data_IF_646624223823
#
_entry.id   IF_646624223823
#
_cell.length_a   1.000
_cell.length_b   1.000
_cell.length_c   1.000
_cell.angle_alpha   90.00
_cell.angle_beta   90.00
_cell.angle_gamma   90.00
#
_symmetry.space_group_name_H-M   'P 1'
#
loop_
_entity.id
_entity.type
_entity.pdbx_description
1 polymer ?
#
# COMPACT_ATOMS: atom_id res chain seq x y z
N UNK A 1 0.03 35.70 -43.37
CA UNK A 1 -0.56 34.83 -43.25
C UNK A 1 -1.97 35.12 -42.71
N UNK A 2 -2.46 35.66 -42.41
CA UNK A 2 -3.99 36.36 -43.11
C UNK A 2 -4.61 34.64 -42.72
N UNK A 3 -5.42 35.19 -41.73
CA UNK A 3 -6.77 36.14 -41.58
C UNK A 3 -7.41 36.14 -40.44
N UNK A 4 -8.35 37.67 -40.46
CA UNK A 4 -9.78 37.57 -39.32
C UNK A 4 -10.64 36.73 -39.74
N UNK A 5 -11.77 36.23 -39.02
CA UNK A 5 -12.73 36.27 -39.35
C UNK A 5 -13.80 36.84 -38.47
N UNK A 6 -14.49 37.52 -38.79
CA UNK A 6 -15.25 38.66 -38.19
C UNK A 6 -16.98 37.47 -37.49
N UNK A 7 -17.14 38.17 -36.43
CA UNK A 7 -18.64 38.16 -36.07
C UNK A 7 -19.70 38.46 -36.95
N UNK A 8 -20.84 37.95 -36.82
CA UNK A 8 -22.33 38.24 -37.32
C UNK A 8 -23.02 38.90 -36.26
N UNK A 9 -23.61 39.93 -36.32
CA UNK A 9 -23.90 40.73 -34.99
C UNK A 9 -26.24 40.76 -35.54
N UNK A 10 -26.76 40.20 -34.50
CA UNK A 10 -28.07 40.62 -34.84
C UNK A 10 -29.43 39.75 -35.61
N UNK A 11 -30.12 38.59 -34.66
CA UNK A 11 -30.98 38.29 -35.02
C UNK A 11 -31.94 38.43 -33.40
N UNK A 12 -32.67 39.30 -33.30
CA UNK A 12 -34.10 39.38 -32.00
C UNK A 12 -35.20 39.82 -33.47
N UNK A 13 -35.86 38.53 -32.60
CA UNK A 13 -37.45 38.96 -32.72
C UNK A 13 -38.12 37.44 -32.44
N UNK A 14 -38.48 37.77 -31.29
CA UNK A 14 -39.24 36.55 -30.23
C UNK A 14 -40.26 35.86 -31.00
N UNK A 15 -41.45 35.00 -30.73
CA UNK A 15 -42.20 34.93 -29.60
C UNK A 15 -42.47 34.83 -28.44
N UNK A 16 -42.94 35.84 -27.68
CA UNK A 16 -43.33 36.09 -26.30
C UNK A 16 -44.03 34.18 -26.17
N UNK A 17 -43.48 33.88 -25.44
CA UNK A 17 -44.22 32.14 -24.80
C UNK A 17 -43.38 31.43 -24.89
N UNK A 18 -42.06 31.27 -23.76
CA UNK A 18 -42.53 30.23 -22.52
C UNK A 18 -41.26 30.98 -21.41
N UNK A 19 -41.63 32.58 -20.71
CA UNK A 19 -41.71 33.00 -19.79
C UNK A 19 -42.69 32.07 -18.47
N UNK A 20 -43.19 31.06 -18.60
CA UNK A 20 -44.10 30.85 -17.96
C UNK A 20 -43.43 29.55 -16.62
N UNK A 21 -42.55 29.31 -16.61
CA UNK A 21 -41.84 28.21 -15.89
C UNK A 21 -40.80 28.84 -14.68
N UNK A 22 -40.41 30.41 -14.88
CA UNK A 22 -38.57 30.25 -14.59
C UNK A 22 -39.17 31.24 -13.34
N UNK A 23 -40.56 31.76 -12.95
CA UNK A 23 -40.78 32.84 -11.83
C UNK A 23 -41.48 32.17 -10.85
N UNK A 24 -41.80 30.96 -10.83
CA UNK A 24 -42.51 30.32 -9.73
C UNK A 24 -41.74 28.90 -9.84
N UNK A 25 -40.59 28.67 -10.00
CA UNK A 25 -40.42 27.70 -8.54
C UNK A 25 -39.95 28.38 -7.48
N UNK A 26 -40.95 27.35 -6.67
CA UNK A 26 -40.61 27.16 -5.31
C UNK A 26 -39.15 26.99 -4.37
N UNK A 27 -38.79 27.34 -2.99
CA UNK A 27 -38.52 27.16 -2.68
C UNK A 27 -37.54 25.75 -2.38
N UNK A 28 -38.72 24.94 -2.23
CA UNK A 28 -38.74 23.77 -1.73
C UNK A 28 -37.73 23.05 -2.89
N UNK A 29 -37.90 23.27 -4.86
CA UNK A 29 -36.72 23.20 -5.75
C UNK A 29 -35.92 23.09 -5.69
N UNK A 30 -35.48 24.40 -5.22
CA UNK A 30 -33.78 25.25 -5.28
C UNK A 30 -33.45 24.27 -4.51
N UNK A 31 -33.90 24.35 -3.00
CA UNK A 31 -33.16 23.18 -1.57
C UNK A 31 -32.88 22.04 -2.36
N UNK A 32 -34.08 21.34 -3.04
CA UNK A 32 -34.01 19.57 -3.73
C UNK A 32 -32.73 19.53 -4.53
N UNK A 33 -32.36 20.74 -5.43
CA UNK A 33 -31.69 20.95 -6.61
C UNK A 33 -29.84 21.12 -6.04
N UNK A 34 -29.67 21.77 -4.73
CA UNK A 34 -29.06 21.78 -4.53
C UNK A 34 -28.23 20.58 -3.28
N UNK A 35 -29.25 19.93 -2.93
CA UNK A 35 -29.12 18.46 -1.80
C UNK A 35 -28.93 17.32 -3.39
N UNK A 36 -29.34 17.40 -4.04
CA UNK A 36 -29.05 16.20 -5.38
C UNK A 36 -27.68 16.97 -5.70
N UNK A 37 -26.95 17.84 -5.88
CA UNK A 37 -26.05 18.46 -6.67
C UNK A 37 -24.57 18.02 -5.46
N UNK A 38 -25.06 18.12 -3.97
CA UNK A 38 -24.35 18.01 -2.93
C UNK A 38 -23.67 16.13 -3.09
N UNK A 39 -25.36 15.53 -2.58
CA UNK A 39 -25.34 14.36 -3.31
C UNK A 39 -24.56 13.30 -4.23
N UNK A 40 -24.11 14.68 -5.15
CA UNK A 40 -23.65 14.00 -6.58
C UNK A 40 -22.05 14.43 -6.17
N UNK A 41 -21.45 14.87 -6.09
CA UNK A 41 -20.70 14.99 -5.66
C UNK A 41 -19.73 14.23 -4.48
N UNK A 42 -20.35 14.21 -3.53
CA UNK A 42 -20.20 13.16 -2.58
C UNK A 42 -19.83 12.02 -3.31
N UNK A 43 -21.02 11.66 -3.99
CA UNK A 43 -20.40 10.36 -4.94
C UNK A 43 -19.27 10.30 -5.63
N UNK A 44 -19.44 11.29 -6.29
CA UNK A 44 -18.12 11.47 -7.33
C UNK A 44 -16.92 11.46 -6.08
N UNK A 45 -16.61 11.99 -5.22
CA UNK A 45 -15.24 12.03 -4.39
C UNK A 45 -15.30 10.49 -3.56
N UNK A 46 -15.88 10.00 -3.37
CA UNK A 46 -16.00 7.99 -2.90
C UNK A 46 -16.14 7.36 -3.87
N UNK A 47 -16.07 7.94 -5.26
CA UNK A 47 -15.69 6.87 -6.34
C UNK A 47 -14.48 7.13 -6.92
N UNK A 48 -13.53 8.59 -6.88
CA UNK A 48 -12.71 9.15 -7.15
C UNK A 48 -11.49 8.49 -5.84
N UNK A 49 -12.11 8.35 -4.63
CA UNK A 49 -11.15 7.25 -3.43
C UNK A 49 -10.95 6.08 -4.15
N UNK A 50 -11.93 5.51 -4.26
CA UNK A 50 -12.30 4.29 -4.86
C UNK A 50 -11.23 3.91 -5.87
N UNK A 51 -11.06 4.94 -6.66
CA UNK A 51 -10.13 4.84 -7.97
C UNK A 51 -8.74 4.91 -7.38
N UNK A 52 -8.44 5.65 -6.46
CA UNK A 52 -6.98 5.88 -6.10
C UNK A 52 -6.26 4.94 -5.00
N UNK A 53 -7.30 4.11 -4.38
CA UNK A 53 -7.41 3.33 -3.11
C UNK A 53 -6.93 2.11 -3.96
N UNK A 54 -7.93 1.97 -5.32
CA UNK A 54 -7.87 1.05 -6.30
C UNK A 54 -6.00 0.33 -7.26
N UNK A 55 -5.80 1.57 -7.35
CA UNK A 55 -4.27 1.85 -7.79
C UNK A 55 -3.20 1.99 -7.10
N UNK A 56 -3.63 2.52 -5.90
CA UNK A 56 -2.67 2.21 -5.28
C UNK A 56 -2.78 0.89 -4.74
N UNK A 57 -3.84 0.09 -4.26
CA UNK A 57 -3.32 -1.32 -3.41
C UNK A 57 -2.79 -2.28 -5.33
N UNK A 58 -3.44 -1.76 -5.98
CA UNK A 58 -2.74 -3.07 -7.48
C UNK A 58 -1.11 -2.29 -7.12
N UNK A 59 -0.46 -1.56 -6.91
CA UNK A 59 0.57 -0.87 -6.80
C UNK A 59 1.70 -1.66 -5.73
N UNK A 60 0.81 -1.59 -4.76
CA UNK A 60 0.99 -1.93 -3.52
C UNK A 60 1.19 -3.64 -3.15
N UNK A 61 0.31 -3.88 -3.91
CA UNK A 61 0.13 -5.78 -3.86
C UNK A 61 1.40 -6.24 -4.89
N UNK A 62 1.61 -5.39 -6.30
CA UNK A 62 2.66 -5.75 -7.31
C UNK A 62 3.90 -5.62 -6.48
N UNK A 63 4.03 -4.77 -5.74
CA UNK A 63 5.52 -4.70 -5.05
C UNK A 63 5.91 -5.78 -3.88
N UNK A 64 4.60 -5.85 -3.28
CA UNK A 64 4.79 -7.17 -2.18
C UNK A 64 4.89 -8.74 -3.07
N UNK A 65 4.41 -8.74 -4.13
CA UNK A 65 4.04 -9.55 -4.90
C UNK A 65 5.51 -9.91 -5.52
N UNK A 66 6.36 -9.07 -5.65
CA UNK A 66 7.29 -8.99 -6.88
C UNK A 66 8.42 -9.53 -5.14
N UNK A 67 8.64 -8.82 -4.36
CA UNK A 67 9.64 -9.40 -3.36
C UNK A 67 8.78 -10.70 -2.81
N UNK A 68 7.97 -11.05 -2.69
CA UNK A 68 7.47 -12.55 -1.77
C UNK A 68 7.70 -13.43 -3.10
N UNK A 69 7.81 -13.07 -4.68
CA UNK A 69 8.15 -14.04 -5.33
C UNK A 69 9.43 -14.07 -5.54
N UNK A 70 10.22 -13.18 -5.52
CA UNK A 70 11.73 -13.35 -5.19
C UNK A 70 12.17 -13.95 -4.08
N UNK A 71 12.06 -13.92 -3.49
CA UNK A 71 11.83 -14.79 -1.65
C UNK A 71 11.78 -16.08 -2.34
N UNK A 72 10.96 -16.44 -2.60
CA UNK A 72 10.11 -17.93 -3.66
C UNK A 72 11.75 -18.18 -4.67
N UNK A 73 11.66 -17.43 -5.35
CA UNK A 73 12.59 -17.81 -6.69
C UNK A 73 13.74 -17.77 -5.97
N UNK A 74 14.48 -16.69 -5.01
CA UNK A 74 15.93 -16.41 -4.69
C UNK A 74 15.95 -18.06 -3.26
N UNK A 75 15.50 -18.74 -2.77
CA UNK A 75 15.04 -19.94 -2.15
C UNK A 75 15.41 -21.32 -2.95
N UNK A 76 14.58 -21.21 -4.00
CA UNK A 76 14.90 -22.51 -5.11
C UNK A 76 16.20 -21.71 -5.49
N UNK A 77 16.73 -21.02 -6.09
CA UNK A 77 17.93 -20.87 -6.70
C UNK A 77 19.16 -21.24 -5.59
N UNK A 78 18.73 -20.64 -4.46
CA UNK A 78 19.53 -21.41 -3.52
C UNK A 78 19.51 -23.10 -3.32
N UNK A 79 18.70 -23.50 -3.17
CA UNK A 79 19.05 -24.79 -3.15
C UNK A 79 19.41 -25.74 -4.19
N UNK A 80 18.90 -25.55 -5.58
CA UNK A 80 19.62 -26.02 -6.35
C UNK A 80 20.88 -25.65 -6.70
N UNK A 81 21.37 -24.62 -6.63
CA UNK A 81 22.39 -24.17 -6.56
C UNK A 81 23.51 -24.83 -5.34
N UNK A 82 22.84 -25.05 -4.69
CA UNK A 82 23.86 -26.08 -3.17
C UNK A 82 23.79 -27.31 -4.12
N UNK A 83 22.72 -27.98 -4.63
CA UNK A 83 22.98 -29.50 -5.41
C UNK A 83 23.66 -29.39 -6.39
N UNK A 84 24.40 -28.32 -7.03
CA UNK A 84 24.70 -28.08 -8.12
C UNK A 84 26.52 -27.88 -7.71
N UNK A 85 26.50 -26.73 -6.80
CA UNK A 85 28.01 -26.96 -5.62
C UNK A 85 28.15 -28.18 -5.28
N UNK A 86 27.37 -29.20 -4.81
CA UNK A 86 27.97 -30.35 -4.03
C UNK A 86 27.84 -31.43 -5.63
N UNK A 87 27.49 -31.10 -6.64
CA UNK A 87 28.02 -32.57 -7.94
C UNK A 87 29.25 -31.92 -8.86
N UNK A 88 29.36 -30.45 -8.45
CA UNK A 88 30.85 -30.04 -9.04
C UNK A 88 31.59 -30.69 -7.90
N UNK A 89 31.75 -30.09 -6.38
CA UNK A 89 32.64 -30.62 -5.92
C UNK A 89 33.09 -32.46 -6.17
N UNK A 90 31.68 -32.98 -5.63
CA UNK A 90 31.76 -34.11 -6.07
C UNK A 90 32.63 -34.69 -6.78
N UNK A 91 32.78 -33.91 -8.50
CA UNK A 91 33.80 -34.40 -9.27
C UNK A 91 35.58 -34.20 -8.92
N UNK A 92 35.78 -33.62 -7.88
CA UNK A 92 36.73 -33.10 -7.05
C UNK A 92 37.32 -34.29 -6.48
N UNK A 93 36.16 -34.62 -5.47
CA UNK A 93 36.59 -35.27 -3.81
C UNK A 93 35.40 -36.12 -3.64
N UNK A 94 35.25 -36.99 -2.82
CA UNK A 94 34.04 -37.64 -2.48
C UNK A 94 33.15 -37.19 -1.61
N UNK A 95 31.87 -37.31 -1.97
CA UNK A 95 30.48 -36.65 -2.17
C UNK A 95 30.73 -36.29 -0.38
N UNK A 96 30.88 -36.81 0.41
CA UNK A 96 30.83 -36.70 1.82
C UNK A 96 31.55 -35.46 2.32
N UNK A 97 32.85 -35.55 1.86
CA UNK A 97 33.81 -33.89 2.04
C UNK A 97 32.73 -32.93 1.26
N UNK A 98 32.68 -33.42 -0.18
CA UNK A 98 31.30 -32.04 -0.36
C UNK A 98 31.14 -31.82 -0.02
N UNK A 99 29.84 -32.38 0.83
CA UNK A 99 28.46 -32.11 1.22
C UNK A 99 28.96 -31.44 2.53
N UNK A 100 30.21 -31.77 3.24
CA UNK A 100 30.79 -30.83 4.73
C UNK A 100 31.13 -29.65 4.30
N UNK A 101 31.95 -29.20 3.04
CA UNK A 101 32.15 -28.06 2.41
C UNK A 101 30.51 -27.20 2.07
N UNK A 102 30.02 -27.53 1.44
CA UNK A 102 28.74 -26.99 1.37
C UNK A 102 27.52 -26.87 2.45
N UNK A 103 27.97 -27.99 3.76
CA UNK A 103 27.09 -27.63 4.43
C UNK A 103 28.02 -26.55 5.48
N UNK A 104 29.17 -26.53 5.42
CA UNK A 104 30.12 -25.09 6.59
C UNK A 104 29.56 -24.16 5.72
N UNK A 105 29.80 -23.79 4.16
CA UNK A 105 29.39 -22.67 3.84
C UNK A 105 27.79 -22.16 4.41
N UNK A 106 26.70 -23.01 4.69
CA UNK A 106 25.23 -22.80 4.81
C UNK A 106 25.56 -22.40 6.11
N UNK A 107 26.60 -22.99 7.22
CA UNK A 107 26.26 -22.84 8.36
C UNK A 107 27.17 -21.32 8.41
N UNK A 108 28.10 -20.90 8.15
CA UNK A 108 28.32 -19.44 8.21
C UNK A 108 27.75 -18.50 7.58
N UNK A 109 27.17 -18.85 6.42
CA UNK A 109 25.65 -18.05 6.19
C UNK A 109 24.92 -17.75 7.15
N UNK A 110 24.45 -18.51 7.88
CA UNK A 110 23.01 -18.95 8.46
C UNK A 110 23.93 -17.95 10.24
N UNK A 111 25.07 -18.00 10.62
CA UNK A 111 25.79 -17.29 11.86
C UNK A 111 26.06 -15.72 11.22
N UNK A 112 26.18 -15.29 9.98
CA UNK A 112 26.08 -14.03 9.61
C UNK A 112 24.60 -13.38 9.83
N UNK A 113 23.75 -14.17 8.89
CA UNK A 113 22.87 -13.80 9.33
C UNK A 113 21.54 -13.93 10.79
N UNK A 114 22.19 -15.09 11.36
CA UNK A 114 21.84 -14.65 12.92
C UNK A 114 22.58 -13.45 13.47
N UNK A 115 23.79 -13.43 13.70
CA UNK A 115 24.67 -11.91 14.17
C UNK A 115 23.55 -10.79 13.62
N UNK A 116 23.57 -10.69 12.17
CA UNK A 116 23.11 -9.28 11.71
C UNK A 116 21.73 -9.45 12.21
N UNK A 117 20.59 -10.15 11.97
CA UNK A 117 19.27 -10.07 12.37
C UNK A 117 19.40 -10.14 14.18
N UNK A 118 20.40 -10.65 14.94
CA UNK A 118 20.43 -10.11 16.12
C UNK A 118 20.58 -8.66 16.43
N UNK A 119 21.95 -8.35 15.88
CA UNK A 119 22.18 -6.50 15.57
C UNK A 119 21.02 -5.54 15.64
N UNK A 120 20.08 -5.84 13.94
CA UNK A 120 19.27 -5.37 13.70
C UNK A 120 18.05 -5.13 14.76
N UNK A 121 17.50 -6.19 15.42
CA UNK A 121 16.75 -6.72 16.50
C UNK A 121 17.03 -6.07 17.64
N UNK A 122 17.96 -5.29 18.13
CA UNK A 122 19.12 -4.96 18.91
C UNK A 122 18.58 -3.68 18.87
N UNK A 123 19.30 -3.23 17.51
CA UNK A 123 19.12 -1.55 17.28
C UNK A 123 18.09 -1.27 16.85
N UNK A 124 16.56 -1.77 16.73
CA UNK A 124 15.15 -1.69 17.11
C UNK A 124 14.83 -1.80 18.72
N UNK A 125 15.23 -0.42 18.91
CA UNK A 125 14.63 -0.48 20.26
C UNK A 125 13.48 0.61 20.29
N UNK A 126 12.07 -0.17 19.98
CA UNK A 126 10.63 0.44 20.11
C UNK A 126 10.54 1.27 21.10
N UNK A 127 11.33 2.40 21.01
CA UNK A 127 11.42 3.43 22.47
C UNK A 127 9.80 3.88 22.34
N UNK A 128 8.84 3.03 22.82
CA UNK A 128 7.34 3.15 22.98
C UNK A 128 7.63 3.41 24.47
N UNK A 129 8.09 4.44 24.81
CA UNK A 129 8.29 4.81 26.35
C UNK A 129 7.37 5.20 26.83
N UNK A 130 5.66 5.89 25.77
CA UNK A 130 5.23 5.81 25.88
C UNK A 130 4.09 4.72 26.60
N UNK A 131 4.43 3.94 25.63
CA UNK A 131 2.84 2.35 25.64
C UNK A 131 3.95 1.72 26.67
N UNK A 132 5.25 1.76 27.22
CA UNK A 132 5.97 0.82 28.37
C UNK A 132 5.60 1.23 29.65
N UNK A 133 5.15 2.84 29.65
CA UNK A 133 4.59 3.60 30.66
C UNK A 133 3.21 3.63 30.93
N UNK A 134 2.41 3.56 29.84
CA UNK A 134 0.95 3.18 29.92
C UNK A 134 0.56 1.89 30.59
N UNK A 135 1.85 0.41 30.03
CA UNK A 135 1.35 -0.86 30.28
C UNK A 135 1.85 -0.95 31.72
N UNK A 136 2.68 -0.22 31.86
CA UNK A 136 3.32 -0.60 33.42
C UNK A 136 2.21 0.21 34.57
N UNK A 137 1.53 1.66 33.99
CA UNK A 137 0.58 1.97 34.97
C UNK A 137 -0.45 1.21 35.24
N UNK A 138 -0.83 0.59 33.89
CA UNK A 138 -2.14 -0.33 33.70
C UNK A 138 -2.01 -1.76 34.44
N UNK A 139 -0.83 -2.28 34.60
CA UNK A 139 -0.33 -3.08 35.65
C UNK A 139 0.10 -3.17 36.56
N UNK A 140 0.05 -1.64 37.27
CA UNK A 140 0.04 -0.87 39.24
C UNK A 140 -1.33 -1.05 39.34
N UNK A 141 -2.29 -0.36 38.50
CA UNK A 141 -3.08 -0.36 38.92
C UNK A 141 -4.04 -1.99 39.06
N UNK A 142 -4.06 -2.73 38.39
CA UNK A 142 -4.47 -4.16 38.35
C UNK A 142 -4.03 -5.05 39.85
N UNK A 143 -3.00 -4.30 40.05
CA UNK A 143 -1.93 -5.05 41.25
C UNK A 143 -3.01 -4.58 42.54
N UNK A 144 -3.00 -3.24 42.37
CA UNK A 144 -4.02 -2.77 43.66
C UNK A 144 -5.27 -3.20 43.85
N UNK A 145 -6.01 -3.47 42.77
CA UNK A 145 -7.41 -4.41 42.91
C UNK A 145 -7.20 -5.73 43.49
N UNK A 146 -5.99 -5.82 43.37
CA UNK A 146 -5.95 -7.77 43.42
C UNK A 146 -5.84 -7.50 45.00
N UNK A 147 -5.32 -6.33 45.95
CA UNK A 147 -4.45 -6.07 47.10
C UNK A 147 -5.38 -5.61 48.39
N UNK A 148 -6.67 -5.01 47.64
CA UNK A 148 -8.14 -4.32 48.49
C UNK A 148 -8.93 -5.39 48.30
#
# INVERSE_FOLDING_TARGET
>A
MTAQQTRPTAQETGPAGTDATAEDRTLGELVGDIATDLTTLVKQEVELAKAELKTEATKAGKGVGLVGGAGVAGHLALLFGSFALLFLLDSWMHTGWAALVVAALWGVAAAVMAMSGRKELKSFNPKLETTQKTLKEDAAWARQLKNG
#
